data_IF_895079324701
#
_entry.id   IF_895079324701
#
_cell.length_a   1.000
_cell.length_b   1.000
_cell.length_c   1.000
_cell.angle_alpha   90.00
_cell.angle_beta   90.00
_cell.angle_gamma   90.00
#
_symmetry.space_group_name_H-M   'P 1'
#
loop_
_entity.id
_entity.type
_entity.pdbx_description
1 polymer ?
#
# COMPACT_ATOMS: atom_id res chain seq x y z
N UNK A 1 -34.26 -10.64 -57.07
CA UNK A 1 -33.64 -12.26 -57.63
C UNK A 1 -32.41 -12.91 -57.09
N UNK A 2 -32.48 -13.87 -56.88
CA UNK A 2 -30.38 -14.64 -56.94
C UNK A 2 -29.54 -14.03 -55.80
N UNK A 3 -29.66 -14.79 -55.03
CA UNK A 3 -28.51 -15.47 -54.25
C UNK A 3 -27.13 -15.22 -54.64
N UNK A 4 -26.01 -14.88 -53.73
CA UNK A 4 -25.29 -15.93 -52.93
C UNK A 4 -24.85 -16.17 -52.12
N UNK A 5 -24.44 -17.15 -51.30
CA UNK A 5 -23.56 -17.57 -50.36
C UNK A 5 -22.43 -18.08 -50.22
N UNK A 6 -21.57 -17.77 -49.69
CA UNK A 6 -20.31 -18.60 -49.68
C UNK A 6 -19.81 -18.63 -48.11
N UNK A 7 -19.70 -19.65 -47.88
CA UNK A 7 -19.35 -20.90 -46.59
C UNK A 7 -18.31 -21.55 -46.58
N UNK A 8 -17.23 -21.84 -45.82
CA UNK A 8 -16.40 -22.74 -45.61
C UNK A 8 -14.96 -22.84 -44.86
N UNK A 9 -15.11 -24.30 -44.65
CA UNK A 9 -14.62 -25.44 -43.52
C UNK A 9 -13.39 -26.01 -44.38
N UNK A 10 -12.25 -26.77 -43.45
CA UNK A 10 -12.04 -26.53 -41.62
C UNK A 10 -10.50 -26.20 -41.33
N UNK A 11 -10.91 -26.32 -39.76
CA UNK A 11 -9.62 -26.23 -39.52
C UNK A 11 -8.44 -27.15 -39.84
N UNK A 12 -7.32 -26.65 -39.62
CA UNK A 12 -6.08 -27.66 -39.80
C UNK A 12 -4.83 -27.28 -38.51
N UNK A 13 -4.05 -28.28 -37.52
CA UNK A 13 -3.56 -28.10 -36.17
C UNK A 13 -2.15 -27.95 -36.68
N UNK A 14 -0.98 -27.11 -36.14
CA UNK A 14 0.20 -27.47 -35.54
C UNK A 14 0.41 -26.65 -34.18
N UNK A 15 1.09 -27.56 -33.40
CA UNK A 15 1.80 -26.78 -32.37
C UNK A 15 3.42 -26.45 -32.78
N UNK A 16 4.37 -25.39 -32.24
CA UNK A 16 5.15 -24.82 -32.83
C UNK A 16 6.17 -24.12 -31.71
N UNK A 17 6.74 -24.54 -30.60
CA UNK A 17 7.73 -24.03 -30.09
C UNK A 17 8.99 -23.44 -30.42
N UNK A 18 8.51 -22.14 -29.82
CA UNK A 18 10.38 -21.00 -30.19
C UNK A 18 11.87 -21.29 -29.12
N UNK A 19 12.55 -21.61 -29.20
CA UNK A 19 13.35 -21.77 -28.44
C UNK A 19 14.16 -20.17 -27.99
N UNK A 20 15.06 -20.63 -27.20
CA UNK A 20 16.22 -19.09 -26.96
C UNK A 20 17.03 -19.60 -27.95
N UNK A 21 17.64 -19.00 -28.57
CA UNK A 21 19.16 -18.72 -28.54
C UNK A 21 19.51 -17.78 -28.76
N UNK A 22 20.73 -16.90 -28.23
CA UNK A 22 22.09 -16.69 -28.22
C UNK A 22 22.17 -14.95 -28.44
N UNK A 23 22.73 -14.22 -27.02
CA UNK A 23 23.83 -13.66 -27.23
C UNK A 23 24.79 -13.45 -28.40
N UNK A 24 24.13 -12.10 -29.11
CA UNK A 24 25.78 -11.42 -29.04
C UNK A 24 25.64 -9.81 -28.97
N UNK A 25 26.50 -8.96 -28.12
CA UNK A 25 27.11 -7.77 -28.03
C UNK A 25 27.89 -7.27 -28.56
N UNK A 26 27.90 -6.56 -29.41
CA UNK A 26 29.43 -5.19 -30.04
C UNK A 26 27.95 -4.53 -30.96
N UNK A 27 29.00 -3.08 -31.24
CA UNK A 27 29.91 -2.38 -30.91
C UNK A 27 29.52 -0.65 -30.84
N UNK A 28 29.35 0.19 -29.79
CA UNK A 28 30.03 1.20 -30.43
C UNK A 28 30.21 2.17 -29.19
N UNK A 29 30.90 3.43 -28.92
CA UNK A 29 31.60 4.06 -29.21
C UNK A 29 32.92 4.60 -27.62
N UNK A 30 34.33 4.37 -27.87
CA UNK A 30 34.87 5.82 -28.11
C UNK A 30 36.58 5.55 -28.57
N UNK A 31 36.69 6.55 -29.32
CA UNK A 31 38.30 6.03 -29.39
C UNK A 31 39.07 7.86 -30.03
N UNK A 32 39.38 8.53 -28.75
CA UNK A 32 40.51 9.95 -28.91
C UNK A 32 41.35 10.04 -27.16
N UNK A 33 42.26 10.23 -27.25
CA UNK A 33 43.40 10.41 -28.10
C UNK A 33 44.67 10.55 -27.49
N UNK A 34 45.80 10.02 -28.42
CA UNK A 34 46.94 10.58 -28.01
C UNK A 34 47.69 10.30 -26.52
N UNK A 35 48.53 9.17 -25.87
CA UNK A 35 50.11 9.21 -25.78
C UNK A 35 50.17 10.14 -24.96
N UNK A 36 51.25 9.83 -23.68
CA UNK A 36 52.59 9.06 -23.45
C UNK A 36 53.35 8.85 -22.35
N UNK A 37 53.60 8.09 -21.87
CA UNK A 37 54.18 7.40 -20.88
C UNK A 37 55.71 7.62 -20.66
N UNK A 38 55.88 7.73 -19.69
CA UNK A 38 57.13 7.49 -18.70
C UNK A 38 57.20 7.83 -17.03
N UNK A 39 58.17 7.13 -16.10
CA UNK A 39 57.72 7.29 -14.77
C UNK A 39 58.31 8.13 -13.96
N UNK A 40 58.00 8.58 -13.08
CA UNK A 40 58.23 9.34 -12.29
C UNK A 40 59.65 8.45 -10.77
N UNK A 41 60.36 9.65 -10.34
CA UNK A 41 61.51 9.18 -9.83
C UNK A 41 61.73 9.11 -8.38
N UNK A 42 61.87 8.24 -7.72
CA UNK A 42 62.17 7.81 -6.30
C UNK A 42 62.92 9.22 -5.27
N UNK A 43 62.14 9.65 -4.47
CA UNK A 43 63.35 10.75 -3.71
C UNK A 43 63.38 10.24 -2.12
N UNK A 44 64.70 9.71 -1.75
CA UNK A 44 64.89 9.86 -0.66
C UNK A 44 65.71 11.50 -0.28
N UNK A 45 65.36 12.14 0.78
CA UNK A 45 65.67 13.04 1.66
C UNK A 45 65.97 12.83 3.57
N UNK A 46 67.36 13.03 3.64
CA UNK A 46 67.47 12.74 5.16
C UNK A 46 67.35 13.68 6.36
N UNK A 47 67.55 12.36 7.33
CA UNK A 47 67.54 13.38 9.09
C UNK A 47 68.48 14.06 9.33
N UNK A 48 68.23 15.23 9.76
CA UNK A 48 69.63 15.51 10.94
C UNK A 48 68.91 15.78 11.85
N UNK A 49 69.37 16.13 13.20
CA UNK A 49 69.06 15.72 14.86
C UNK A 49 68.59 16.94 15.78
N UNK A 50 67.92 16.42 16.46
CA UNK A 50 67.35 17.09 17.50
C UNK A 50 67.35 16.72 19.06
N UNK A 51 67.85 17.74 19.94
CA UNK A 51 68.74 18.08 21.22
C UNK A 51 67.81 16.82 22.27
N UNK A 52 68.84 15.77 23.02
CA UNK A 52 68.09 15.44 24.25
C UNK A 52 67.38 16.26 25.50
N UNK A 53 66.34 16.32 25.89
CA UNK A 53 65.81 16.59 27.13
C UNK A 53 65.47 15.40 27.79
N UNK A 54 65.77 15.53 29.56
CA UNK A 54 65.51 14.18 29.87
C UNK A 54 64.16 15.57 30.82
N UNK A 55 63.28 14.38 30.72
CA UNK A 55 63.00 13.86 32.73
C UNK A 55 61.72 12.89 32.52
N UNK A 56 61.46 11.79 33.27
CA UNK A 56 61.02 10.63 33.25
C UNK A 56 59.54 11.36 33.85
N UNK A 57 57.94 10.49 33.43
CA UNK A 57 57.13 9.85 33.73
C UNK A 57 56.56 8.74 33.21
N UNK A 58 56.32 7.76 34.15
CA UNK A 58 55.82 6.72 33.47
C UNK A 58 54.21 6.33 32.65
N UNK A 59 53.81 6.46 31.41
CA UNK A 59 52.67 5.64 31.10
C UNK A 59 52.98 4.43 30.03
N UNK A 60 52.59 3.86 30.57
CA UNK A 60 52.87 2.44 29.42
C UNK A 60 51.30 2.25 28.59
N UNK A 61 51.71 2.87 27.18
CA UNK A 61 50.83 2.65 25.88
C UNK A 61 51.81 1.30 25.53
N UNK A 62 50.19 0.37 25.49
CA UNK A 62 51.23 -0.92 24.30
C UNK A 62 49.57 -0.76 23.72
N UNK A 63 49.44 -0.05 22.51
CA UNK A 63 49.03 0.35 21.14
C UNK A 63 49.38 -1.30 20.64
N UNK A 64 48.11 -2.42 20.52
CA UNK A 64 48.41 -3.29 19.39
C UNK A 64 47.62 -3.65 18.62
N UNK A 65 47.40 -2.26 17.45
CA UNK A 65 46.40 -2.72 16.34
C UNK A 65 47.00 -4.26 15.19
N UNK A 66 46.20 -4.91 15.52
CA UNK A 66 46.84 -5.93 14.09
C UNK A 66 45.71 -6.20 13.67
N UNK A 67 46.49 -5.99 12.03
CA UNK A 67 45.17 -5.61 10.76
C UNK A 67 45.62 -7.54 10.31
N UNK A 68 44.69 -8.21 10.78
CA UNK A 68 43.76 -9.64 10.20
C UNK A 68 42.62 -9.47 9.72
N UNK A 69 42.10 -9.79 8.57
CA UNK A 69 42.73 -10.12 7.38
C UNK A 69 41.40 -11.25 7.02
N UNK A 70 40.59 -10.89 5.87
CA UNK A 70 39.39 -11.44 5.63
C UNK A 70 39.58 -13.14 5.52
N UNK A 71 38.80 -13.72 6.04
CA UNK A 71 38.26 -15.30 6.00
C UNK A 71 36.96 -15.71 6.21
N UNK A 72 35.81 -15.82 5.55
CA UNK A 72 34.62 -15.51 5.54
C UNK A 72 34.07 -17.06 6.14
N UNK A 73 33.35 -16.64 7.31
CA UNK A 73 32.70 -17.65 8.35
C UNK A 73 31.33 -17.79 8.06
N UNK A 74 30.45 -18.56 7.83
CA UNK A 74 29.11 -17.92 7.51
C UNK A 74 28.44 -19.06 8.40
N UNK A 75 28.45 -18.61 10.08
CA UNK A 75 28.29 -19.36 10.95
C UNK A 75 26.89 -18.69 11.36
N UNK A 76 25.77 -19.52 11.07
CA UNK A 76 24.10 -19.05 11.05
C UNK A 76 23.99 -19.25 12.73
N UNK A 77 24.23 -18.30 13.59
CA UNK A 77 23.50 -18.64 15.28
C UNK A 77 21.75 -18.15 15.12
N UNK A 78 21.27 -19.61 15.63
CA UNK A 78 19.95 -18.80 15.85
C UNK A 78 20.08 -19.08 16.97
N UNK A 79 18.79 -18.21 17.43
CA UNK A 79 18.58 -17.61 19.14
C UNK A 79 17.22 -18.99 19.07
N UNK A 80 17.97 -20.22 20.04
CA UNK A 80 17.26 -21.28 20.36
C UNK A 80 16.55 -21.05 21.29
N UNK A 81 15.07 -21.09 21.28
CA UNK A 81 13.94 -20.55 22.69
C UNK A 81 14.60 -19.89 23.49
N UNK A 82 14.65 -18.43 23.58
CA UNK A 82 14.56 -17.79 25.57
C UNK A 82 13.70 -18.16 25.95
N UNK A 83 13.59 -19.75 26.67
CA UNK A 83 12.91 -20.05 27.49
C UNK A 83 12.44 -19.54 28.69
N UNK A 84 13.12 -18.71 29.71
CA UNK A 84 12.79 -17.84 30.80
C UNK A 84 13.77 -16.55 30.53
N UNK A 85 12.76 -15.26 31.50
CA UNK A 85 13.53 -14.70 32.33
C UNK A 85 12.71 -13.72 32.58
N UNK A 86 12.11 -14.15 33.41
CA UNK A 86 11.15 -13.28 34.65
C UNK A 86 12.32 -13.89 35.92
N UNK A 87 12.60 -12.63 36.99
CA UNK A 87 12.07 -12.62 38.41
C UNK A 87 12.59 -11.34 39.13
N UNK A 88 12.21 -10.90 39.59
CA UNK A 88 12.85 -9.63 40.30
C UNK A 88 14.12 -9.60 41.15
N UNK A 89 14.65 -8.56 41.12
CA UNK A 89 15.77 -8.63 42.09
C UNK A 89 17.30 -8.62 41.67
N UNK A 90 18.13 -8.07 41.60
CA UNK A 90 19.47 -7.94 41.69
C UNK A 90 20.82 -8.72 41.35
N UNK A 91 21.91 -8.73 40.58
CA UNK A 91 22.79 -9.91 40.99
C UNK A 91 23.08 -10.92 39.91
N UNK A 92 22.74 -10.84 38.17
CA UNK A 92 23.81 -11.27 37.47
C UNK A 92 23.89 -10.31 36.42
N UNK A 93 24.69 -9.61 36.18
CA UNK A 93 25.48 -9.20 35.08
C UNK A 93 26.22 -10.21 33.96
N UNK A 94 25.68 -10.87 33.33
CA UNK A 94 26.74 -11.42 32.40
C UNK A 94 27.08 -10.93 31.68
N UNK A 95 28.98 -11.04 31.53
CA UNK A 95 29.71 -10.42 31.02
C UNK A 95 29.88 -10.64 29.74
N UNK A 96 29.18 -9.60 28.85
CA UNK A 96 28.76 -9.64 27.40
C UNK A 96 30.07 -10.00 26.98
N UNK A 97 30.46 -10.46 26.17
CA UNK A 97 31.92 -10.66 25.23
C UNK A 97 31.96 -9.73 24.14
N UNK A 98 32.65 -8.49 24.68
CA UNK A 98 33.24 -7.01 24.03
C UNK A 98 34.26 -7.85 22.55
N UNK A 99 33.82 -8.41 22.25
CA UNK A 99 34.89 -8.36 20.83
C UNK A 99 33.86 -8.53 19.02
N UNK A 100 35.02 -8.02 18.05
CA UNK A 100 34.40 -8.36 17.05
C UNK A 100 34.20 -9.38 16.02
N UNK A 101 34.10 -10.96 16.83
CA UNK A 101 33.85 -11.76 16.66
C UNK A 101 32.65 -12.77 17.58
N UNK A 102 31.89 -12.19 18.45
CA UNK A 102 31.10 -12.42 19.48
C UNK A 102 29.81 -13.12 19.37
N UNK A 103 29.96 -14.51 19.65
CA UNK A 103 28.35 -15.16 19.21
C UNK A 103 27.15 -14.12 19.54
N UNK A 104 27.16 -13.74 20.35
CA UNK A 104 26.07 -12.85 21.30
C UNK A 104 25.44 -11.18 21.17
N UNK A 105 25.29 -11.39 19.67
CA UNK A 105 24.66 -9.81 19.17
C UNK A 105 22.97 -10.42 19.06
N UNK A 106 22.62 -11.24 20.09
CA UNK A 106 21.29 -11.66 19.43
C UNK A 106 20.81 -10.60 20.39
N UNK A 107 19.64 -9.44 19.78
CA UNK A 107 18.72 -9.21 21.00
C UNK A 107 17.97 -10.11 21.90
N UNK A 108 18.44 -10.12 23.19
CA UNK A 108 17.98 -11.19 24.03
C UNK A 108 16.76 -10.52 25.08
N UNK A 109 16.00 -11.53 25.66
CA UNK A 109 14.61 -11.43 25.75
C UNK A 109 14.11 -10.75 26.98
N UNK A 110 12.96 -10.20 26.91
CA UNK A 110 12.46 -9.74 28.01
C UNK A 110 13.18 -8.85 29.09
N UNK A 111 14.48 -8.34 28.89
CA UNK A 111 15.02 -7.57 29.96
C UNK A 111 15.64 -6.15 29.05
N UNK A 112 16.14 -5.01 29.18
CA UNK A 112 16.07 -3.69 28.32
C UNK A 112 17.63 -3.81 28.59
N UNK A 113 18.02 -3.42 27.60
CA UNK A 113 20.14 -2.85 27.43
C UNK A 113 19.63 -2.09 26.96
N UNK A 114 21.17 -1.68 26.92
CA UNK A 114 21.67 -0.60 25.95
C UNK A 114 22.94 -0.84 25.54
N UNK A 115 23.10 -0.83 24.12
CA UNK A 115 24.36 -1.40 23.31
C UNK A 115 24.84 -0.12 22.21
N UNK A 116 25.83 0.19 21.76
CA UNK A 116 26.64 0.98 21.37
C UNK A 116 26.10 1.31 19.86
N UNK A 117 27.05 1.71 19.08
CA UNK A 117 26.89 1.60 17.13
C UNK A 117 27.30 0.66 16.83
N UNK A 118 26.63 -0.56 15.98
CA UNK A 118 26.91 -1.31 15.40
C UNK A 118 25.45 -2.42 14.59
N UNK A 119 25.64 -3.40 14.07
CA UNK A 119 24.54 -4.02 13.46
C UNK A 119 24.01 -5.49 14.19
N UNK A 120 22.88 -5.23 15.00
CA UNK A 120 22.29 -6.45 15.73
C UNK A 120 21.06 -7.47 15.04
N UNK A 121 20.69 -7.98 15.63
CA UNK A 121 20.18 -9.05 15.05
C UNK A 121 18.64 -9.77 16.27
N UNK A 122 17.67 -9.64 15.77
CA UNK A 122 16.51 -10.02 16.34
C UNK A 122 15.92 -11.28 14.97
N UNK A 123 16.96 -12.18 15.48
CA UNK A 123 16.17 -13.91 14.67
C UNK A 123 15.64 -14.91 15.01
N UNK A 124 14.33 -15.55 14.72
CA UNK A 124 13.74 -16.67 15.22
C UNK A 124 14.18 -16.41 16.49
N UNK A 125 12.64 -16.29 17.35
CA UNK A 125 12.30 -16.33 18.69
C UNK A 125 11.27 -16.62 18.87
N UNK A 126 10.45 -17.40 20.03
CA UNK A 126 9.58 -17.91 20.71
C UNK A 126 10.00 -17.12 22.27
N UNK A 127 9.06 -16.25 22.86
CA UNK A 127 9.47 -15.99 24.33
C UNK A 127 8.02 -15.26 24.45
N UNK A 128 7.69 -15.33 26.21
CA UNK A 128 6.71 -15.48 26.62
C UNK A 128 7.01 -15.64 28.34
N UNK A 129 5.41 -15.02 29.13
CA UNK A 129 5.77 -15.09 30.56
C UNK A 129 4.54 -15.32 31.01
N UNK A 130 4.36 -16.24 32.44
CA UNK A 130 3.56 -16.19 32.79
C UNK A 130 2.71 -15.05 33.70
N UNK A 131 3.67 -13.91 33.83
CA UNK A 131 3.52 -12.79 35.21
C UNK A 131 3.04 -11.43 34.08
N UNK A 132 3.71 -11.94 32.83
CA UNK A 132 4.10 -10.84 32.40
C UNK A 132 5.17 -9.67 32.38
N UNK A 133 5.75 -9.31 31.57
CA UNK A 133 7.04 -8.52 31.42
C UNK A 133 6.75 -7.35 30.36
N UNK A 134 8.30 -6.29 30.87
CA UNK A 134 8.56 -5.15 29.93
C UNK A 134 10.34 -4.93 30.00
N UNK A 135 10.19 -4.47 28.57
CA UNK A 135 11.77 -4.46 28.23
C UNK A 135 12.12 -3.16 27.41
N UNK A 136 13.11 -2.99 27.12
CA UNK A 136 13.40 -2.20 26.45
C UNK A 136 14.99 -2.05 25.80
N UNK A 137 15.68 -2.58 24.46
CA UNK A 137 16.27 -2.89 24.14
C UNK A 137 17.06 -1.35 23.28
N UNK A 138 17.96 -0.97 23.62
CA UNK A 138 18.80 0.13 22.96
C UNK A 138 19.37 -0.06 22.29
N UNK A 139 19.93 0.42 20.84
CA UNK A 139 20.90 0.28 19.80
C UNK A 139 21.10 1.90 19.46
N UNK A 140 22.16 2.42 20.27
CA UNK A 140 22.43 3.63 20.22
C UNK A 140 23.60 4.11 18.73
N UNK A 141 22.99 4.53 18.19
CA UNK A 141 23.40 4.75 16.69
C UNK A 141 23.73 3.29 15.77
N UNK A 142 23.11 2.60 16.02
CA UNK A 142 22.87 1.03 15.24
C UNK A 142 21.71 0.66 14.86
N UNK A 143 21.74 -0.69 13.85
CA UNK A 143 21.00 -1.20 12.70
C UNK A 143 20.39 -2.43 13.85
N UNK A 144 18.78 -2.33 13.88
CA UNK A 144 18.54 -3.55 14.37
C UNK A 144 18.07 -4.46 13.50
N UNK A 145 18.43 -5.38 12.43
CA UNK A 145 17.94 -6.39 11.55
C UNK A 145 16.98 -7.65 12.04
N UNK A 146 15.84 -7.38 11.56
CA UNK A 146 14.94 -8.12 12.32
C UNK A 146 14.51 -9.76 11.29
N UNK A 147 14.75 -10.55 11.52
CA UNK A 147 14.17 -11.98 10.63
C UNK A 147 13.69 -13.38 11.39
N UNK A 148 13.30 -14.00 10.62
CA UNK A 148 12.61 -15.60 11.06
C UNK A 148 11.63 -15.49 11.56
N UNK A 149 11.75 -16.49 12.25
CA UNK A 149 9.80 -16.49 13.01
C UNK A 149 9.66 -16.34 14.49
N UNK A 150 9.45 -15.08 14.97
CA UNK A 150 9.51 -14.18 16.07
C UNK A 150 7.85 -14.64 16.75
N UNK A 151 8.07 -14.82 18.18
CA UNK A 151 6.82 -14.87 18.71
C UNK A 151 6.63 -14.22 20.13
N UNK A 152 5.81 -13.17 20.24
CA UNK A 152 5.71 -12.94 21.66
C UNK A 152 4.43 -13.67 22.87
N UNK A 153 4.50 -14.85 22.79
CA UNK A 153 3.60 -15.36 23.90
C UNK A 153 3.65 -17.09 23.65
N UNK A 154 2.96 -17.73 24.55
CA UNK A 154 3.93 -19.21 24.89
C UNK A 154 3.42 -19.79 23.79
N UNK A 155 4.37 -21.50 23.87
CA UNK A 155 3.66 -22.13 22.91
C UNK A 155 4.11 -23.52 23.73
N UNK A 156 3.64 -24.57 22.86
CA UNK A 156 3.78 -25.60 23.24
C UNK A 156 3.29 -26.23 25.01
N UNK A 157 4.18 -26.71 25.94
CA UNK A 157 3.11 -26.58 27.48
C UNK A 157 3.07 -25.47 27.87
N UNK A 158 3.54 -23.78 27.65
CA UNK A 158 3.68 -22.93 27.88
C UNK A 158 2.61 -22.06 26.98
N UNK A 159 1.70 -23.08 25.83
CA UNK A 159 0.74 -22.41 24.92
C UNK A 159 -0.24 -21.60 25.92
N UNK A 160 -0.63 -21.82 26.98
CA UNK A 160 -1.42 -20.98 27.84
C UNK A 160 -0.54 -20.03 28.82
N UNK A 161 0.48 -19.71 28.73
CA UNK A 161 0.97 -18.64 29.54
C UNK A 161 0.26 -17.34 29.41
N UNK A 162 -0.64 -16.47 30.20
CA UNK A 162 -0.96 -15.25 29.34
C UNK A 162 -0.56 -14.21 29.55
N UNK A 163 0.29 -14.22 29.99
CA UNK A 163 1.20 -12.82 30.65
C UNK A 163 1.64 -11.68 29.74
N UNK A 164 0.95 -10.91 29.99
CA UNK A 164 1.30 -9.46 29.22
C UNK A 164 2.58 -8.72 28.61
N UNK A 165 2.96 -9.02 27.12
CA UNK A 165 4.15 -8.23 27.68
C UNK A 165 4.32 -6.92 26.95
N UNK A 166 4.90 -5.99 27.48
CA UNK A 166 5.27 -4.77 26.93
C UNK A 166 7.03 -4.62 26.10
N UNK A 167 7.40 -4.64 24.77
CA UNK A 167 8.47 -4.78 24.16
C UNK A 167 8.99 -3.41 23.49
N UNK A 168 9.89 -2.82 23.54
CA UNK A 168 10.66 -1.82 22.80
C UNK A 168 12.12 -1.56 22.49
N UNK A 169 12.24 -1.61 21.25
CA UNK A 169 13.48 -1.48 20.41
C UNK A 169 13.65 -0.37 20.08
N UNK A 170 14.89 0.72 20.37
CA UNK A 170 15.68 2.07 20.26
C UNK A 170 16.26 1.57 19.20
N UNK A 171 16.84 2.34 17.92
CA UNK A 171 17.54 2.14 16.84
C UNK A 171 17.85 3.11 16.01
N UNK A 172 19.41 2.80 15.89
CA UNK A 172 18.62 4.37 14.23
C UNK A 172 18.06 3.83 13.18
N UNK A 173 18.30 2.33 12.49
CA UNK A 173 17.70 2.30 11.97
C UNK A 173 17.30 0.86 11.87
N UNK A 174 15.41 0.25 12.07
CA UNK A 174 15.52 -0.79 11.60
C UNK A 174 14.93 -1.41 10.35
N UNK A 175 15.12 -2.65 10.46
CA UNK A 175 14.87 -3.61 9.09
C UNK A 175 14.27 -4.97 9.72
N UNK A 176 13.02 -5.19 8.96
CA UNK A 176 12.63 -6.21 8.89
C UNK A 176 12.13 -7.13 7.05
N UNK A 177 13.30 -8.13 7.20
CA UNK A 177 13.48 -8.89 6.20
C UNK A 177 12.93 -10.12 5.90
N UNK A 178 11.89 -10.58 5.34
CA UNK A 178 11.08 -12.13 5.76
C UNK A 178 10.98 -12.53 7.30
N UNK A 179 10.35 -11.70 7.70
CA UNK A 179 10.10 -11.98 8.91
C UNK A 179 9.03 -12.14 9.35
N UNK A 180 8.34 -13.08 10.08
CA UNK A 180 6.82 -13.23 10.80
C UNK A 180 7.13 -12.76 12.28
N UNK A 181 6.55 -12.18 12.51
CA UNK A 181 5.82 -11.72 14.18
C UNK A 181 4.83 -11.86 14.74
N UNK A 182 4.42 -12.37 15.83
CA UNK A 182 3.34 -12.86 16.14
C UNK A 182 3.14 -12.44 17.62
N UNK A 183 2.19 -12.02 18.20
CA UNK A 183 1.56 -11.84 19.60
C UNK A 183 0.52 -13.23 19.78
N UNK A 184 0.70 -13.16 20.99
CA UNK A 184 -0.75 -14.25 21.77
C UNK A 184 0.07 -15.33 21.95
N UNK A 185 -0.74 -16.20 22.75
CA UNK A 185 -0.23 -17.58 22.96
C UNK A 185 -0.71 -18.40 21.74
N UNK A 186 0.18 -19.61 22.04
CA UNK A 186 -0.89 -20.64 21.18
C UNK A 186 -2.17 -21.58 21.54
N UNK A 187 -2.45 -21.08 22.52
CA UNK A 187 -3.74 -21.76 22.91
C UNK A 187 -4.74 -20.54 22.66
N UNK A 188 -4.34 -19.53 22.34
CA UNK A 188 -5.64 -18.37 22.44
C UNK A 188 -6.37 -17.49 23.41
N UNK A 189 -5.68 -17.89 24.42
CA UNK A 189 -6.21 -17.51 26.27
C UNK A 189 -5.53 -16.83 26.58
N UNK A 190 -4.32 -15.82 25.62
CA UNK A 190 -3.38 -14.59 26.68
C UNK A 190 -2.44 -14.61 26.20
N UNK A 191 -1.79 -13.80 26.58
CA UNK A 191 -0.08 -13.37 25.62
C UNK A 191 -0.15 -12.59 24.58
N UNK A 192 -0.94 -11.34 24.87
CA UNK A 192 -1.09 -10.23 24.19
C UNK A 192 0.37 -9.82 24.40
N UNK A 193 0.80 -8.70 23.60
CA UNK A 193 1.65 -7.88 23.45
C UNK A 193 1.92 -6.80 22.88
N UNK A 194 2.19 -5.56 23.63
CA UNK A 194 2.55 -4.04 22.74
C UNK A 194 4.39 -3.91 22.23
N UNK A 195 4.11 -4.00 21.16
CA UNK A 195 5.55 -3.99 20.41
C UNK A 195 5.80 -2.52 20.09
N UNK A 196 6.58 -1.87 20.34
CA UNK A 196 7.08 -0.62 20.09
C UNK A 196 8.60 -0.25 19.37
N UNK A 197 8.39 -0.17 18.03
CA UNK A 197 10.00 0.05 17.05
C UNK A 197 10.57 1.13 16.85
N UNK A 198 11.22 2.09 17.22
CA UNK A 198 11.57 3.23 17.56
C UNK A 198 12.84 3.23 16.23
N UNK A 199 12.69 4.13 15.22
CA UNK A 199 13.84 4.16 14.65
C UNK A 199 14.14 5.69 14.96
N UNK A 200 15.47 6.18 14.61
CA UNK A 200 15.77 7.61 14.49
C UNK A 200 15.65 8.26 13.48
N UNK A 201 16.18 7.55 12.31
CA UNK A 201 15.89 7.56 11.11
C UNK A 201 15.14 6.63 9.77
N UNK A 202 15.06 5.41 9.82
CA UNK A 202 14.01 4.76 9.15
C UNK A 202 14.04 3.26 9.17
N UNK A 203 12.68 3.14 9.52
CA UNK A 203 11.98 1.80 9.12
C UNK A 203 11.91 0.89 7.62
N UNK A 204 11.99 -0.13 7.78
CA UNK A 204 12.15 -0.58 6.54
C UNK A 204 11.54 -2.23 6.86
N UNK A 205 10.75 -2.30 6.27
CA UNK A 205 10.03 -3.60 5.91
C UNK A 205 9.78 -4.53 4.81
N UNK A 206 10.47 -5.43 4.53
CA UNK A 206 10.13 -6.05 2.92
C UNK A 206 9.86 -7.45 3.33
N UNK A 207 8.75 -8.31 2.61
CA UNK A 207 8.36 -9.61 2.64
C UNK A 207 8.29 -9.90 4.24
N UNK A 208 7.73 -9.01 5.00
CA UNK A 208 7.11 -9.49 6.63
C UNK A 208 5.94 -9.85 6.57
N UNK A 209 5.78 -10.60 7.81
CA UNK A 209 4.27 -10.78 8.25
C UNK A 209 3.88 -9.96 9.48
N UNK A 210 3.30 -9.91 9.99
CA UNK A 210 3.12 -9.68 11.40
C UNK A 210 1.61 -9.71 11.72
N UNK A 211 1.28 -10.58 13.08
CA UNK A 211 0.11 -11.60 13.43
C UNK A 211 0.04 -11.09 14.72
N UNK A 212 -1.02 -10.19 15.04
CA UNK A 212 -1.22 -9.95 16.36
C UNK A 212 -2.60 -11.14 16.92
N UNK A 213 -2.28 -12.41 16.87
CA UNK A 213 -3.32 -13.49 16.55
C UNK A 213 -3.97 -13.39 18.17
N UNK A 214 -4.93 -14.32 18.28
CA UNK A 214 -6.16 -14.53 19.05
C UNK A 214 -5.49 -14.11 20.66
N UNK A 215 -5.85 -14.22 21.30
CA UNK A 215 -4.79 -13.61 22.70
C UNK A 215 -6.23 -13.48 23.85
N UNK A 216 -7.24 -13.89 23.62
CA UNK A 216 -8.41 -14.20 24.73
C UNK A 216 -8.86 -12.28 24.97
N UNK A 217 -8.64 -11.95 26.07
CA UNK A 217 -9.37 -10.98 26.27
C UNK A 217 -8.25 -9.61 26.48
N UNK A 218 -7.45 -9.99 25.95
CA UNK A 218 -6.00 -9.30 25.90
C UNK A 218 -6.07 -8.74 24.08
N UNK A 219 -5.85 -7.70 24.07
CA UNK A 219 -5.28 -6.73 23.18
C UNK A 219 -3.67 -6.37 22.76
N UNK A 220 -3.87 -7.23 21.73
CA UNK A 220 -2.00 -6.59 20.88
C UNK A 220 -1.74 -5.62 19.93
N UNK A 221 -0.82 -4.26 19.63
CA UNK A 221 0.00 -4.08 19.20
C UNK A 221 1.34 -3.53 18.85
N UNK A 222 1.45 -3.46 17.64
CA UNK A 222 2.27 -3.25 17.07
C UNK A 222 2.60 -1.80 16.24
N UNK A 223 3.95 -0.91 17.37
CA UNK A 223 3.86 0.64 17.05
C UNK A 223 5.18 0.70 16.31
N UNK A 224 5.00 1.10 14.89
CA UNK A 224 6.35 1.45 13.86
C UNK A 224 6.79 2.86 14.02
N UNK A 225 7.42 3.11 14.55
CA UNK A 225 8.08 4.98 14.47
C UNK A 225 9.21 5.00 13.74
N UNK A 226 9.41 6.25 13.20
CA UNK A 226 10.57 6.39 12.08
C UNK A 226 10.53 7.75 11.64
N UNK A 227 11.65 8.34 11.03
CA UNK A 227 11.76 9.43 10.16
C UNK A 227 11.51 9.11 8.88
N UNK A 228 11.54 7.90 7.96
CA UNK A 228 11.18 7.19 7.10
C UNK A 228 10.74 6.06 7.46
N UNK A 229 9.40 5.46 7.19
CA UNK A 229 9.25 4.05 6.97
C UNK A 229 8.64 3.44 5.71
N UNK A 230 9.49 2.34 4.99
CA UNK A 230 9.11 1.83 4.21
C UNK A 230 8.85 0.70 3.96
N UNK A 231 7.24 0.06 3.52
CA UNK A 231 7.38 -1.40 3.56
C UNK A 231 6.55 -1.77 2.68
N UNK A 232 7.15 -2.75 1.66
CA UNK A 232 7.15 -3.53 0.56
C UNK A 232 6.43 -4.89 0.92
N UNK A 233 5.54 -5.46 -0.19
CA UNK A 233 5.27 -6.68 -0.36
C UNK A 233 4.88 -7.57 1.20
N UNK A 234 4.74 -7.07 2.09
CA UNK A 234 4.47 -7.22 3.16
C UNK A 234 2.53 -7.35 3.93
N UNK A 235 3.03 -8.41 5.09
CA UNK A 235 0.99 -8.32 5.40
C UNK A 235 0.75 -7.73 7.14
N UNK A 236 -0.23 -7.77 7.56
CA UNK A 236 -0.67 -7.59 9.11
C UNK A 236 -1.95 -7.92 9.21
N UNK A 237 -2.31 -8.43 10.19
CA UNK A 237 -3.16 -8.88 10.70
C UNK A 237 -3.79 -8.83 12.29
N UNK A 238 -5.14 -8.35 12.78
CA UNK A 238 -5.14 -8.26 14.13
C UNK A 238 -6.30 -8.95 14.85
N UNK A 239 -6.22 -10.22 15.32
CA UNK A 239 -7.35 -11.16 16.01
C UNK A 239 -7.96 -10.10 17.56
N UNK A 240 -7.45 -9.35 17.89
CA UNK A 240 -7.45 -8.70 19.70
C UNK A 240 -7.98 -7.57 19.79
N UNK A 241 -8.78 -7.05 18.72
CA UNK A 241 -9.28 -5.74 18.91
C UNK A 241 -8.21 -4.59 18.90
N UNK A 242 -7.33 -4.73 18.64
CA UNK A 242 -6.14 -4.15 19.04
C UNK A 242 -5.38 -3.32 17.88
N UNK A 243 -4.29 -3.45 17.07
CA UNK A 243 -3.92 -3.37 15.79
C UNK A 243 -2.54 -2.85 16.17
N UNK A 244 -2.07 -1.85 14.54
CA UNK A 244 -1.25 -0.94 14.34
C UNK A 244 -0.85 0.10 14.35
N UNK A 245 -0.04 0.97 14.36
CA UNK A 245 0.56 2.46 14.21
C UNK A 245 2.12 2.28 13.42
N UNK A 246 1.39 3.11 12.26
CA UNK A 246 2.91 3.85 11.22
C UNK A 246 2.85 4.87 11.99
N UNK A 247 3.80 5.74 12.16
CA UNK A 247 3.90 6.91 12.65
C UNK A 247 5.60 7.80 12.38
N UNK A 248 5.30 9.02 11.77
CA UNK A 248 6.65 9.90 11.55
C UNK A 248 7.24 10.26 13.17
N UNK A 249 8.40 10.65 13.04
CA UNK A 249 9.42 11.36 14.26
C UNK A 249 8.37 12.40 14.10
N UNK A 250 8.45 13.40 13.12
CA UNK A 250 7.73 14.77 12.85
C UNK A 250 6.54 14.65 11.77
N UNK A 251 6.36 15.71 11.65
CA UNK A 251 5.29 16.14 10.42
C UNK A 251 6.08 16.10 9.05
N UNK A 252 7.39 16.35 8.78
CA UNK A 252 7.89 16.01 7.67
C UNK A 252 8.77 14.36 7.18
N UNK A 253 8.02 14.06 8.24
CA UNK A 253 8.14 12.81 7.93
C UNK A 253 7.89 11.89 6.03
N UNK A 254 8.25 10.42 5.48
CA UNK A 254 7.62 9.94 4.53
C UNK A 254 7.12 8.88 4.79
N UNK A 255 6.18 7.76 5.06
CA UNK A 255 5.74 6.99 5.05
C UNK A 255 5.11 6.13 3.37
N UNK A 256 5.85 5.13 3.10
CA UNK A 256 5.16 4.66 1.93
C UNK A 256 4.84 2.64 2.30
N UNK A 257 3.93 3.04 1.31
CA UNK A 257 3.10 1.00 1.14
C UNK A 257 3.52 0.90 -0.11
N UNK A 258 3.84 -0.14 -0.75
CA UNK A 258 3.95 -1.18 -1.71
C UNK A 258 3.53 -2.66 -1.64
N UNK A 259 2.66 -2.88 -2.27
CA UNK A 259 2.51 -4.40 -2.73
C UNK A 259 1.85 -5.05 -0.81
N UNK A 260 1.48 -4.02 -0.15
CA UNK A 260 0.93 -4.15 1.23
C UNK A 260 -0.53 -4.95 1.38
N UNK A 261 -0.68 -5.96 2.25
CA UNK A 261 -1.93 -6.07 2.62
C UNK A 261 -2.38 -6.19 3.87
N UNK A 262 -3.58 -5.33 4.13
CA UNK A 262 -3.60 -5.35 5.68
C UNK A 262 -4.54 -5.87 5.85
N UNK A 263 -4.61 -6.51 6.84
CA UNK A 263 -6.49 -7.67 6.78
C UNK A 263 -7.15 -7.14 7.83
N UNK A 264 -7.44 -8.14 8.74
CA UNK A 264 -8.10 -7.65 9.57
C UNK A 264 -7.16 -6.91 10.92
N UNK A 265 -7.81 -5.91 11.66
CA UNK A 265 -7.29 -4.77 12.91
C UNK A 265 -7.71 -3.55 12.56
N UNK A 266 -7.43 -2.61 13.13
CA UNK A 266 -6.74 -1.51 13.14
C UNK A 266 -5.59 -0.71 12.96
N UNK A 267 -5.98 -0.28 12.23
CA UNK A 267 -4.25 0.71 11.44
C UNK A 267 -4.56 2.13 11.76
N UNK A 268 -3.12 2.61 12.54
CA UNK A 268 -3.29 4.32 12.64
C UNK A 268 -1.64 4.31 11.56
N UNK A 269 -2.13 5.99 10.87
CA UNK A 269 -1.37 6.03 10.11
C UNK A 269 -1.17 7.99 10.15
N UNK A 270 -0.02 8.13 10.88
CA UNK A 270 0.34 9.63 11.18
C UNK A 270 1.41 10.40 11.23
N UNK A 271 0.88 11.34 11.42
CA UNK A 271 2.67 12.28 11.83
C UNK A 271 3.59 12.39 10.57
N UNK A 272 3.03 12.51 9.14
CA UNK A 272 3.84 12.39 7.53
C UNK A 272 3.52 13.62 7.14
N UNK A 273 4.19 14.00 6.48
CA UNK A 273 3.80 14.75 4.96
C UNK A 273 3.42 14.09 3.71
N UNK A 274 3.99 13.03 3.63
CA UNK A 274 3.69 12.39 2.72
C UNK A 274 3.04 11.02 3.57
N UNK A 275 2.33 10.58 3.09
CA UNK A 275 1.49 8.83 3.04
C UNK A 275 1.32 8.63 1.89
N UNK A 276 1.75 7.44 1.59
CA UNK A 276 1.58 6.86 -0.10
C UNK A 276 1.30 5.56 0.44
N UNK A 277 0.52 4.90 -0.67
CA UNK A 277 0.11 3.89 -0.96
C UNK A 277 -0.20 3.55 -2.33
N UNK A 278 0.78 1.78 -2.93
CA UNK A 278 0.92 1.34 -4.59
C UNK A 278 0.98 0.46 -4.05
N UNK A 279 -0.31 0.12 -5.07
CA UNK A 279 -0.38 -1.67 -5.34
C UNK A 279 -1.28 -2.21 -4.13
N UNK A 280 -1.69 -1.63 -3.22
CA UNK A 280 -2.03 -2.31 -1.47
C UNK A 280 -3.40 -2.34 -1.71
N UNK A 281 -3.89 -3.34 -0.34
CA UNK A 281 -5.00 -4.00 -0.52
C UNK A 281 -5.19 -3.69 1.11
N UNK A 282 -6.75 -3.18 1.36
CA UNK A 282 -7.28 -3.07 2.03
C UNK A 282 -8.27 -3.86 2.57
N UNK A 283 -8.42 -4.64 3.40
CA UNK A 283 -9.34 -5.49 3.77
C UNK A 283 -9.95 -5.20 4.94
N UNK A 284 -10.55 -6.43 5.25
CA UNK A 284 -11.56 -5.95 6.98
C UNK A 284 -11.09 -5.68 8.13
N UNK A 285 -10.41 -4.21 7.62
CA UNK A 285 -10.05 -3.34 8.72
C UNK A 285 -10.62 -2.32 8.77
N UNK A 286 -10.34 -1.16 10.49
CA UNK A 286 -10.57 -0.17 10.39
C UNK A 286 -9.52 1.04 10.07
N UNK A 287 -9.51 1.77 9.13
CA UNK A 287 -8.10 2.69 8.84
C UNK A 287 -8.49 4.05 9.24
N UNK A 288 -7.29 4.77 9.48
CA UNK A 288 -7.28 6.14 10.21
C UNK A 288 -5.97 6.81 9.46
N UNK A 289 -6.30 7.81 8.54
CA UNK A 289 -5.22 8.70 7.84
C UNK A 289 -5.11 9.76 8.54
N UNK A 290 -3.98 10.30 9.67
CA UNK A 290 -3.91 10.98 10.10
C UNK A 290 -2.75 11.77 9.89
N UNK A 291 -1.98 12.29 8.44
CA UNK A 291 -1.08 12.59 8.19
C UNK A 291 -1.15 14.39 7.29
N UNK A 292 -0.60 14.42 6.61
CA UNK A 292 -0.67 16.10 5.86
C UNK A 292 -1.63 15.89 4.67
N UNK A 293 -1.08 13.99 3.63
CA UNK A 293 -1.65 13.99 2.18
C UNK A 293 -1.39 12.80 2.10
N UNK A 294 -2.54 11.87 2.41
CA UNK A 294 -2.60 10.63 1.91
C UNK A 294 -2.97 10.75 0.08
N UNK A 295 -2.15 9.51 -0.06
CA UNK A 295 -2.03 9.10 -1.88
C UNK A 295 -1.87 8.14 -2.07
N UNK A 296 -2.90 7.13 -2.83
CA UNK A 296 -3.33 5.65 -3.18
C UNK A 296 -3.65 5.95 -4.41
N UNK A 297 -2.37 4.68 -5.35
CA UNK A 297 -1.89 4.17 -6.32
C UNK A 297 -2.45 2.61 -6.42
N UNK A 298 -3.36 2.53 -7.80
CA UNK A 298 -3.13 1.09 -7.87
C UNK A 298 -3.89 0.22 -6.77
N UNK A 299 -4.60 0.86 -5.74
CA UNK A 299 -5.12 -0.27 -4.53
C UNK A 299 -6.29 0.13 -4.62
N UNK A 300 -6.50 -1.55 -3.44
CA UNK A 300 -8.00 -1.53 -3.33
C UNK A 300 -8.35 -1.30 -2.39
N UNK A 301 -9.61 -0.90 -2.09
CA UNK A 301 -10.30 -0.56 -0.78
C UNK A 301 -11.17 -1.64 -0.56
N UNK A 302 -11.66 -2.62 0.13
CA UNK A 302 -12.37 -3.80 0.31
C UNK A 302 -13.36 -3.50 1.62
N UNK A 303 -14.27 -4.34 1.64
CA UNK A 303 -14.84 -4.19 3.12
C UNK A 303 -13.95 -3.79 4.78
N UNK A 304 -14.08 -2.83 4.86
CA UNK A 304 -13.54 -1.65 6.16
C UNK A 304 -14.35 -0.86 6.17
N UNK A 305 -13.64 -0.03 7.42
CA UNK A 305 -14.17 1.52 7.52
C UNK A 305 -13.15 2.28 7.29
N UNK A 306 -13.22 3.65 6.64
CA UNK A 306 -11.66 4.39 6.14
C UNK A 306 -12.12 6.19 6.81
N UNK A 307 -11.40 6.15 7.60
CA UNK A 307 -11.51 7.68 7.98
C UNK A 307 -10.48 8.73 7.85
N UNK A 308 -11.13 9.19 6.78
CA UNK A 308 -9.61 10.08 6.22
C UNK A 308 -9.76 11.58 6.78
N UNK A 309 -8.63 11.69 7.97
CA UNK A 309 -8.71 13.44 8.16
C UNK A 309 -7.84 14.28 7.21
N UNK A 310 -6.62 13.51 6.29
CA UNK A 310 -5.92 13.94 5.50
C UNK A 310 -6.83 14.56 4.34
N UNK A 311 -5.82 15.51 3.26
CA UNK A 311 -6.17 15.45 2.25
C UNK A 311 -5.87 14.49 1.20
N UNK A 312 -6.50 13.79 0.26
CA UNK A 312 -6.74 12.90 -0.19
C UNK A 312 -6.54 12.81 -1.51
N UNK A 313 -5.59 12.25 -2.18
CA UNK A 313 -5.65 11.41 -3.91
C UNK A 313 -5.69 10.30 -4.54
N UNK A 314 -6.61 9.92 -5.14
CA UNK A 314 -6.99 8.73 -5.63
C UNK A 314 -6.70 8.60 -7.44
N UNK A 315 -5.58 7.46 -7.84
CA UNK A 315 -5.20 6.97 -8.71
C UNK A 315 -5.31 5.48 -9.24
N UNK A 316 -6.09 5.80 -9.77
CA UNK A 316 -6.35 4.08 -10.92
C UNK A 316 -6.77 2.97 -9.71
N UNK A 317 -7.58 3.82 -8.73
CA UNK A 317 -8.27 2.98 -7.78
C UNK A 317 -9.39 2.20 -7.81
N UNK A 318 -9.69 1.28 -6.99
CA UNK A 318 -10.67 0.55 -6.88
C UNK A 318 -10.96 -0.03 -5.39
N UNK A 319 -12.76 0.82 -5.24
CA UNK A 319 -13.40 0.79 -4.61
C UNK A 319 -14.73 -0.47 -4.33
N UNK A 320 -14.19 -1.65 -3.77
CA UNK A 320 -15.08 -2.74 -3.80
C UNK A 320 -16.43 -2.82 -3.12
N UNK A 321 -16.02 -2.49 -2.13
CA UNK A 321 -17.40 -2.57 -0.63
C UNK A 321 -16.56 -1.54 0.77
N UNK A 322 -17.25 -0.89 1.78
CA UNK A 322 -16.96 -0.13 2.90
C UNK A 322 -17.65 0.65 3.17
N UNK A 323 -17.27 1.29 4.24
CA UNK A 323 -17.90 2.69 4.91
C UNK A 323 -16.80 3.60 4.91
N UNK A 324 -17.06 4.72 4.25
CA UNK A 324 -15.81 6.12 4.37
C UNK A 324 -16.52 6.96 5.06
N UNK A 325 -15.56 7.99 5.22
CA UNK A 325 -15.79 9.22 6.27
C UNK A 325 -14.49 10.17 5.64
N UNK A 326 -15.13 11.37 5.48
CA UNK A 326 -14.41 12.39 4.50
C UNK A 326 -14.38 13.77 5.50
N UNK A 327 -13.40 13.72 6.65
CA UNK A 327 -12.95 14.92 7.27
C UNK A 327 -12.13 15.79 6.87
N UNK A 328 -11.88 15.62 5.41
CA UNK A 328 -10.67 16.49 4.44
C UNK A 328 -11.40 17.86 3.88
N UNK A 329 -10.02 18.47 3.69
CA UNK A 329 -10.02 19.99 3.16
C UNK A 329 -10.22 19.79 1.68
N UNK A 330 -9.25 18.77 0.99
CA UNK A 330 -9.57 18.68 -0.41
C UNK A 330 -9.21 16.84 -0.85
N UNK A 331 -9.78 16.73 -1.96
CA UNK A 331 -9.75 15.02 -2.65
C UNK A 331 -9.43 15.11 -4.04
N UNK A 332 -8.42 15.29 -4.46
CA UNK A 332 -8.17 14.97 -6.30
C UNK A 332 -8.28 13.58 -6.94
N UNK A 333 -8.62 13.56 -8.08
CA UNK A 333 -8.50 12.18 -8.94
C UNK A 333 -7.69 12.25 -9.96
N UNK A 334 -7.25 10.67 -10.34
CA UNK A 334 -6.35 10.64 -11.91
C UNK A 334 -6.52 9.52 -11.98
N UNK A 335 -6.55 9.10 -13.56
CA UNK A 335 -6.94 7.64 -13.51
C UNK A 335 -8.15 7.38 -13.45
N UNK A 336 -8.18 5.45 -14.34
CA UNK A 336 -9.75 4.91 -13.89
C UNK A 336 -9.68 4.71 -11.87
N UNK A 337 -10.72 5.42 -11.55
CA UNK A 337 -11.42 5.01 -10.22
C UNK A 337 -12.54 4.40 -10.50
N UNK A 338 -12.31 3.13 -10.17
CA UNK A 338 -13.81 1.99 -10.31
C UNK A 338 -14.42 1.47 -9.01
N UNK A 339 -15.66 2.12 -8.86
CA UNK A 339 -16.62 1.84 -8.15
C UNK A 339 -17.72 0.79 -8.20
N UNK A 340 -17.52 -0.18 -7.25
CA UNK A 340 -18.08 -1.54 -7.70
C UNK A 340 -19.80 -1.66 -6.87
N UNK A 341 -19.80 -0.52 -6.25
CA UNK A 341 -21.06 -0.57 -4.72
C UNK A 341 -21.12 1.02 -4.58
N UNK A 342 -22.23 1.40 -3.81
CA UNK A 342 -21.84 2.73 -3.27
C UNK A 342 -21.44 3.29 -3.17
N UNK A 343 -21.27 4.42 -3.71
CA UNK A 343 -20.03 5.56 -3.75
C UNK A 343 -19.33 6.03 -2.57
N UNK A 344 -17.75 5.78 -2.06
CA UNK A 344 -17.42 6.35 -1.41
C UNK A 344 -17.17 8.15 -0.98
N UNK A 345 -18.07 8.69 -2.14
CA UNK A 345 -17.37 9.88 -2.21
C UNK A 345 -19.13 10.71 -2.15
N UNK A 346 -20.06 10.24 -2.31
CA UNK A 346 -21.74 10.38 -1.63
C UNK A 346 -21.79 11.64 -0.52
N UNK A 347 -20.71 11.80 0.57
CA UNK A 347 -20.46 12.84 1.56
C UNK A 347 -19.17 13.22 1.94
N UNK A 348 -18.77 14.00 0.99
CA UNK A 348 -17.29 14.76 0.98
C UNK A 348 -17.30 16.31 1.58
N UNK A 349 -16.52 16.41 2.59
CA UNK A 349 -16.61 17.55 3.33
C UNK A 349 -15.92 18.82 2.66
N UNK A 350 -14.29 18.72 1.72
CA UNK A 350 -13.52 19.17 1.23
C UNK A 350 -14.07 20.01 -0.29
N UNK A 351 -13.16 20.51 -0.41
CA UNK A 351 -13.04 20.50 -2.47
C UNK A 351 -12.48 19.67 -2.88
N UNK A 352 -13.31 19.48 -4.46
CA UNK A 352 -12.65 18.34 -5.41
C UNK A 352 -11.98 18.75 -6.80
N UNK A 353 -11.07 18.14 -7.43
CA UNK A 353 -10.60 18.33 -7.76
C UNK A 353 -10.34 17.29 -9.62
N UNK A 354 -10.28 17.39 -10.63
CA UNK A 354 -9.90 16.59 -11.37
C UNK A 354 -8.58 16.33 -12.21
N UNK A 355 -7.64 15.71 -11.93
CA UNK A 355 -6.59 16.04 -12.97
C UNK A 355 -6.72 15.46 -14.58
N UNK A 356 -5.95 15.66 -15.21
CA UNK A 356 -6.07 15.42 -16.78
C UNK A 356 -6.46 13.79 -16.58
N UNK A 357 -7.20 12.76 -17.56
CA UNK A 357 -6.99 11.64 -17.29
C UNK A 357 -8.06 10.93 -16.28
N UNK A 358 -8.40 11.32 -15.33
CA UNK A 358 -9.26 11.46 -14.20
C UNK A 358 -10.72 10.49 -15.13
N UNK A 359 -11.25 9.41 -14.50
CA UNK A 359 -12.66 8.86 -14.98
C UNK A 359 -12.67 8.28 -13.80
N UNK A 360 -14.33 8.22 -13.03
CA UNK A 360 -15.09 7.26 -12.52
C UNK A 360 -15.30 5.83 -13.64
N UNK A 361 -15.31 5.06 -13.30
CA UNK A 361 -15.79 3.85 -13.80
C UNK A 361 -16.82 3.24 -13.08
N UNK A 362 -18.25 3.23 -13.43
CA UNK A 362 -19.57 2.48 -12.57
C UNK A 362 -19.16 1.34 -12.73
N UNK A 363 -18.85 0.60 -12.22
CA UNK A 363 -18.92 -1.34 -12.44
C UNK A 363 -19.48 -2.21 -11.24
N UNK A 364 -21.19 -1.44 -11.68
CA UNK A 364 -22.36 -2.24 -10.73
C UNK A 364 -23.26 -1.83 -11.44
N UNK A 365 -24.45 -3.06 -11.35
CA UNK A 365 -25.70 -3.14 -12.51
C UNK A 365 -26.82 -1.86 -11.92
N UNK A 366 -26.96 -0.74 -12.44
CA UNK A 366 -28.04 0.35 -12.10
C UNK A 366 -29.50 -0.47 -12.34
N UNK A 367 -30.87 -0.10 -11.55
CA UNK A 367 -31.91 -0.78 -12.05
C UNK A 367 -32.67 0.67 -12.58
N UNK A 368 -33.74 0.02 -13.34
CA UNK A 368 -34.56 0.89 -13.93
C UNK A 368 -34.97 2.15 -12.91
N UNK A 369 -34.51 3.69 -13.39
CA UNK A 369 -34.89 4.93 -12.54
C UNK A 369 -33.73 5.09 -11.33
N UNK A 370 -33.19 4.19 -11.17
CA UNK A 370 -32.29 4.25 -10.09
C UNK A 370 -31.14 5.51 -10.43
N UNK A 371 -30.98 6.17 -9.27
CA UNK A 371 -30.24 7.48 -9.37
C UNK A 371 -28.97 7.14 -8.14
N UNK A 372 -28.03 7.15 -8.68
CA UNK A 372 -26.60 6.31 -8.52
C UNK A 372 -25.93 8.05 -7.93
N UNK A 373 -25.48 8.46 -6.49
CA UNK A 373 -24.68 9.39 -6.23
C UNK A 373 -23.13 9.14 -6.54
N UNK A 374 -22.15 9.19 -7.55
CA UNK A 374 -21.02 9.31 -7.81
C UNK A 374 -20.54 10.15 -6.58
N UNK A 375 -20.75 11.27 -6.24
CA UNK A 375 -20.07 12.00 -5.63
C UNK A 375 -20.54 13.39 -5.23
N UNK A 376 -21.18 13.94 -3.83
CA UNK A 376 -21.37 15.04 -3.25
C UNK A 376 -20.57 15.90 -2.19
N UNK A 377 -20.18 16.52 -2.28
CA UNK A 377 -19.29 17.75 -1.45
C UNK A 377 -19.92 19.08 -0.98
N UNK A 378 -19.30 19.37 0.27
CA UNK A 378 -19.95 20.58 0.65
C UNK A 378 -18.78 21.53 -0.12
N UNK A 379 -17.67 21.17 -0.03
CA UNK A 379 -16.43 22.12 -1.27
C UNK A 379 -17.51 22.60 -2.59
N UNK A 380 -16.24 23.44 -3.35
CA UNK A 380 -16.43 23.20 -4.91
C UNK A 380 -15.93 21.88 -5.62
N UNK A 381 -16.40 21.49 -6.81
CA UNK A 381 -16.20 20.62 -7.84
C UNK A 381 -15.35 21.59 -8.76
N UNK A 382 -13.88 21.29 -9.03
CA UNK A 382 -12.96 21.21 -9.89
C UNK A 382 -13.21 20.63 -11.33
N UNK A 383 -13.74 20.81 -12.39
CA UNK A 383 -14.07 19.89 -13.39
C UNK A 383 -12.05 20.21 -14.21
N UNK A 384 -11.73 20.98 -14.04
CA UNK A 384 -10.30 21.32 -14.73
C UNK A 384 -10.52 21.15 -16.23
N UNK A 385 -10.25 20.43 -17.01
CA UNK A 385 -10.05 20.20 -18.24
C UNK A 385 -11.47 19.66 -19.13
N UNK A 386 -12.08 19.07 -18.59
CA UNK A 386 -13.57 18.54 -18.45
C UNK A 386 -14.59 19.15 -18.16
N UNK A 387 -14.45 20.55 -18.44
CA UNK A 387 -15.65 22.11 -18.28
C UNK A 387 -16.18 22.16 -19.56
N UNK A 388 -15.98 21.12 -20.71
CA UNK A 388 -16.27 20.75 -22.09
C UNK A 388 -16.66 19.79 -22.56
N UNK A 389 -16.34 18.52 -21.85
CA UNK A 389 -16.78 16.98 -21.82
C UNK A 389 -17.06 16.65 -20.67
N UNK A 390 -17.71 17.10 -19.79
CA UNK A 390 -17.99 16.41 -18.53
C UNK A 390 -18.39 15.00 -18.94
N UNK A 391 -18.96 14.73 -19.88
CA UNK A 391 -19.80 13.29 -20.02
C UNK A 391 -18.59 12.28 -20.36
N UNK A 392 -17.15 12.96 -20.32
CA UNK A 392 -15.63 12.31 -20.43
C UNK A 392 -15.43 11.37 -19.08
N UNK A 393 -16.05 12.12 -18.18
CA UNK A 393 -15.39 11.78 -16.80
C UNK A 393 -16.07 10.60 -16.47
N UNK A 394 -16.98 9.58 -16.99
CA UNK A 394 -17.68 8.62 -16.34
C UNK A 394 -18.06 7.52 -17.31
N UNK A 395 -17.37 6.22 -16.99
CA UNK A 395 -17.33 4.81 -17.71
C UNK A 395 -18.44 4.12 -16.98
N UNK A 396 -18.83 3.34 -18.01
CA UNK A 396 -19.92 2.20 -16.95
C UNK A 396 -19.91 0.92 -17.54
N UNK A 397 -19.54 -0.13 -16.73
CA UNK A 397 -19.12 -1.26 -16.57
C UNK A 397 -17.82 -1.47 -17.38
N UNK A 398 -17.02 -0.77 -17.28
CA UNK A 398 -15.47 -0.60 -18.11
C UNK A 398 -15.60 0.32 -19.28
N UNK A 399 -16.88 0.19 -20.43
CA UNK A 399 -17.12 0.68 -20.97
C UNK A 399 -17.03 2.41 -21.37
N UNK A 400 -16.83 2.92 -22.29
CA UNK A 400 -16.94 4.73 -22.85
C UNK A 400 -18.50 4.95 -23.69
N UNK A 401 -18.63 5.91 -23.24
CA UNK A 401 -19.76 6.53 -23.87
C UNK A 401 -19.35 6.60 -25.20
N UNK A 402 -20.31 5.75 -25.70
CA UNK A 402 -20.66 5.58 -27.75
C UNK A 402 -21.04 7.10 -28.02
N UNK A 403 -21.91 7.23 -27.76
CA UNK A 403 -23.31 8.83 -27.99
C UNK A 403 -23.36 10.17 -26.40
N UNK A 404 -23.30 11.39 -26.95
CA UNK A 404 -24.31 11.58 -25.79
C UNK A 404 -25.46 12.73 -26.69
N UNK A 405 -26.31 13.50 -25.77
CA UNK A 405 -27.07 14.01 -26.28
C UNK A 405 -26.96 15.19 -25.02
N UNK A 406 -26.94 16.81 -25.12
CA UNK A 406 -27.27 17.63 -23.96
C UNK A 406 -28.96 18.20 -23.88
N UNK A 407 -29.06 17.65 -22.39
CA UNK A 407 -30.73 17.64 -22.23
C UNK A 407 -30.81 19.53 -21.32
N UNK A 408 -29.57 19.86 -21.06
CA UNK A 408 -29.72 20.85 -20.72
C UNK A 408 -29.01 20.76 -19.04
N UNK A 409 -28.52 22.55 -18.78
CA UNK A 409 -27.97 22.52 -17.39
C UNK A 409 -27.00 21.55 -16.58
N UNK A 410 -26.27 20.90 -17.90
CA UNK A 410 -25.05 19.79 -17.89
C UNK A 410 -25.60 18.84 -17.54
N UNK A 411 -26.47 18.52 -17.30
CA UNK A 411 -27.43 17.06 -18.24
C UNK A 411 -27.33 16.66 -19.62
N UNK A 412 -26.37 15.13 -19.28
CA UNK A 412 -26.34 14.85 -20.45
C UNK A 412 -27.15 12.89 -20.61
N UNK A 413 -27.91 12.73 -21.62
CA UNK A 413 -28.21 11.79 -21.70
C UNK A 413 -27.22 10.77 -22.56
N UNK A 414 -26.27 9.69 -22.08
CA UNK A 414 -25.14 9.26 -22.34
C UNK A 414 -25.16 7.87 -22.96
N UNK A 415 -25.16 7.13 -23.31
CA UNK A 415 -25.16 6.53 -24.38
C UNK A 415 -24.04 5.23 -24.40
N UNK A 416 -23.72 3.76 -24.29
CA UNK A 416 -22.68 2.96 -23.68
C UNK A 416 -23.05 1.55 -24.03
N UNK A 417 -22.33 1.66 -24.85
CA UNK A 417 -22.28 -0.33 -25.74
C UNK A 417 -22.25 -1.43 -24.73
N UNK A 418 -23.02 -1.87 -23.84
CA UNK A 418 -22.86 -2.92 -22.61
C UNK A 418 -22.96 -4.42 -23.22
N UNK A 419 -21.57 -5.25 -23.58
CA UNK A 419 -22.04 -6.76 -24.17
C UNK A 419 -22.85 -6.67 -25.44
N UNK A 420 -22.70 -5.43 -26.33
CA UNK A 420 -23.61 -5.40 -27.42
C UNK A 420 -25.20 -4.89 -27.17
N UNK A 421 -25.40 -4.27 -26.26
CA UNK A 421 -26.44 -3.68 -25.97
C UNK A 421 -26.46 -2.34 -25.30
N UNK A 422 -27.02 -1.31 -25.89
CA UNK A 422 -27.23 0.42 -25.86
C UNK A 422 -27.66 -0.12 -24.46
N UNK A 423 -26.88 0.60 -22.92
CA UNK A 423 -27.75 0.99 -21.95
C UNK A 423 -27.39 2.64 -21.87
N UNK A 424 -28.52 3.74 -21.54
CA UNK A 424 -28.17 5.18 -21.35
C UNK A 424 -28.40 5.17 -19.85
N UNK A 425 -27.14 6.06 -19.62
CA UNK A 425 -27.17 7.31 -18.08
C UNK A 425 -27.52 8.24 -18.66
N UNK A 426 -28.64 9.10 -17.53
CA UNK A 426 -28.41 10.82 -17.37
C UNK A 426 -27.58 10.60 -16.60
N UNK A 427 -26.32 11.82 -16.62
CA UNK A 427 -25.22 12.28 -16.20
C UNK A 427 -26.09 13.80 -15.76
N UNK A 428 -25.82 14.05 -14.41
CA UNK A 428 -25.88 15.35 -14.05
C UNK A 428 -24.37 16.14 -13.35
N UNK A 429 -24.01 17.53 -13.96
CA UNK A 429 -22.90 17.54 -13.07
C UNK A 429 -22.98 19.13 -12.75
N UNK A 430 -22.91 19.12 -11.63
CA UNK A 430 -23.01 20.33 -10.50
C UNK A 430 -21.93 21.26 -9.55
N UNK A 431 -21.80 22.05 -9.61
CA UNK A 431 -21.15 22.63 -8.94
C UNK A 431 -20.51 22.01 -7.31
N UNK A 432 -21.39 20.87 -7.06
CA UNK A 432 -21.32 20.20 -5.65
C UNK A 432 -21.54 18.56 -5.97
N UNK A 433 -22.05 18.42 -6.69
CA UNK A 433 -22.48 16.86 -6.94
C UNK A 433 -22.67 16.05 -8.48
N UNK A 434 -22.59 15.49 -8.30
CA UNK A 434 -21.82 14.42 -9.93
C UNK A 434 -22.95 13.14 -9.38
N UNK A 435 -24.19 12.80 -10.13
CA UNK A 435 -24.87 11.63 -10.35
C UNK A 435 -25.25 11.30 -11.17
N UNK A 436 -25.67 10.14 -11.56
CA UNK A 436 -26.56 9.29 -12.66
C UNK A 436 -27.54 9.01 -12.58
N UNK A 437 -28.11 8.40 -13.73
CA UNK A 437 -29.68 8.20 -13.29
C UNK A 437 -29.81 7.51 -14.62
N UNK A 438 -30.00 5.84 -14.37
CA UNK A 438 -30.02 4.55 -14.90
C UNK A 438 -31.48 4.52 -15.90
N UNK A 439 -31.50 5.46 -17.54
CA UNK A 439 -32.96 5.22 -18.11
C UNK A 439 -32.90 3.89 -18.27
N UNK A 440 -31.69 3.10 -19.10
CA UNK A 440 -32.15 1.59 -19.30
C UNK A 440 -32.05 2.13 -20.99
N UNK A 441 -32.32 0.83 -21.42
CA UNK A 441 -32.36 0.83 -22.85
C UNK A 441 -34.44 1.63 -23.38
N UNK A 442 -34.72 2.24 -22.43
CA UNK A 442 -36.11 2.58 -22.76
C UNK A 442 -35.81 3.14 -23.91
N UNK A 443 -34.93 4.35 -23.95
CA UNK A 443 -34.91 5.10 -25.59
C UNK A 443 -35.17 4.43 -26.53
N UNK A 444 -34.36 3.49 -26.83
CA UNK A 444 -34.60 3.01 -27.68
C UNK A 444 -36.09 2.29 -28.26
N UNK A 445 -36.20 1.50 -27.01
CA UNK A 445 -37.81 1.13 -26.86
C UNK A 445 -39.00 1.59 -27.34
N UNK A 446 -38.74 3.45 -26.68
CA UNK A 446 -39.66 4.01 -26.60
C UNK A 446 -39.63 4.98 -28.08
N UNK A 447 -38.59 4.94 -28.59
CA UNK A 447 -38.58 5.13 -29.84
C UNK A 447 -38.82 4.33 -30.93
N UNK A 448 -38.77 3.22 -31.19
CA UNK A 448 -39.69 1.73 -31.53
C UNK A 448 -40.70 2.14 -31.54
N UNK A 449 -41.69 2.09 -30.12
CA UNK A 449 -42.97 2.44 -30.30
C UNK A 449 -43.50 3.77 -31.11
N UNK A 450 -42.60 4.78 -30.82
CA UNK A 450 -43.29 5.86 -31.05
C UNK A 450 -43.31 5.75 -32.81
N UNK A 451 -41.88 4.85 -33.35
CA UNK A 451 -41.93 4.72 -34.88
C UNK A 451 -42.94 3.96 -34.96
N UNK A 452 -43.64 3.03 -34.35
CA UNK A 452 -44.43 1.94 -34.71
C UNK A 452 -45.89 2.55 -35.05
N UNK A 453 -45.93 3.71 -34.39
CA UNK A 453 -47.59 4.56 -33.70
C UNK A 453 -47.37 5.37 -35.40
N UNK A 454 -46.34 6.12 -35.50
CA UNK A 454 -45.87 7.17 -36.44
C UNK A 454 -46.55 6.32 -37.92
N UNK A 455 -45.68 5.17 -37.69
CA UNK A 455 -45.63 4.50 -38.64
C UNK A 455 -47.37 3.80 -39.50
N UNK A 456 -48.22 3.10 -37.84
CA UNK A 456 -49.53 3.08 -38.39
C UNK A 456 -50.55 4.22 -38.33
N UNK A 457 -49.79 5.31 -37.72
CA UNK A 457 -51.00 6.69 -37.88
C UNK A 457 -50.61 7.06 -39.71
N UNK A 458 -49.76 7.08 -39.96
CA UNK A 458 -49.25 7.26 -41.54
C UNK A 458 -50.33 6.52 -42.58
N UNK A 459 -50.33 5.26 -41.85
CA UNK A 459 -50.75 3.79 -42.81
C UNK A 459 -52.29 3.84 -42.62
N UNK A 460 -53.04 4.61 -41.58
CA UNK A 460 -54.18 4.61 -41.33
C UNK A 460 -54.64 5.61 -42.37
N UNK A 461 -54.08 7.38 -42.07
CA UNK A 461 -53.84 8.43 -42.97
C UNK A 461 -53.95 8.15 -44.56
N UNK A 462 -53.46 7.06 -45.16
CA UNK A 462 -52.94 6.86 -46.53
C UNK A 462 -54.54 6.06 -46.90
N UNK A 463 -54.90 5.21 -46.10
CA UNK A 463 -56.31 4.19 -46.10
C UNK A 463 -57.19 5.38 -46.49
N UNK A 464 -57.09 6.37 -45.88
CA UNK A 464 -58.53 7.36 -45.75
C UNK A 464 -58.52 8.15 -46.77
N UNK A 465 -57.61 8.26 -47.17
CA UNK A 465 -57.49 9.28 -48.60
C UNK A 465 -58.04 8.28 -49.56
N UNK A 466 -57.76 6.83 -49.83
CA UNK A 466 -58.86 5.90 -50.70
C UNK A 466 -60.13 6.12 -50.91
N UNK A 467 -61.14 6.96 -49.95
CA UNK A 467 -62.32 7.14 -50.01
C UNK A 467 -62.67 8.18 -50.55
N UNK A 468 -61.93 9.63 -50.64
CA UNK A 468 -61.47 11.15 -51.50
C UNK A 468 -61.91 10.69 -52.67
N UNK A 469 -62.24 9.55 -53.52
CA UNK A 469 -62.62 9.11 -55.12
C UNK A 469 -63.78 9.47 -55.08
N UNK A 470 -64.34 10.19 -54.88
CA UNK A 470 -65.91 10.73 -54.51
C UNK A 470 -66.23 12.10 -55.12
N UNK A 471 -65.39 12.91 -54.98
CA UNK A 471 -65.23 14.42 -55.82
C UNK A 471 -64.89 14.23 -56.70
N UNK A 472 -65.07 13.81 -58.13
CA UNK A 472 -65.15 14.00 -59.70
C UNK A 472 -66.16 12.75 -60.31
N UNK A 473 -67.39 13.36 -60.07
CA UNK A 473 -68.54 12.97 -61.70
C UNK A 473 -69.71 13.83 -61.04
#
# INVERSE_FOLDING_TARGET
>A
MAFKKARLISRFISKGSFKLSKISKKFFKLNQILKREKPLKRHKKALKPIKKLSNRNKSFLKVSVLLIGALGGLSHLRANECRYWSWSSWSYQDNIESGPNSPTHNSYCLFSSTQGSGTYYLNTLTTYSAGGASFTQKFNNGTLNVGGNIRFGGTGINGGDVGYITGTYDAQTINFNSSHLTTGNSYADGGGATLNFNAANNITINQASFDNSDAGTQKSYMNFKGSNIKVSGSSFKDDTDGGFSFSGNNNNSAISFNQTNFNQGTYNFSNSTTLSFDNSNFNQGTYHFNSTQSTFENSNFNQGTYNFNDNASFNNNTFNQGTYSFNTNKVSFSGINTLNSSSPFASLKGSVSFNSGAIFNLNQTLSGNQTYDILTTNGAIQYGVYQSYLWDLINYKGDKAISHVEVGNNTYDVTFDINGQDETLQETFNKQSIITQFLGDDLQQQAQQTYQEDLTHSQNALNNVTSDNTIAN
#
